data_IF_798717833923
#
_entry.id   IF_798717833923
#
_cell.length_a   1.000
_cell.length_b   1.000
_cell.length_c   1.000
_cell.angle_alpha   90.00
_cell.angle_beta   90.00
_cell.angle_gamma   90.00
#
_symmetry.space_group_name_H-M   'P 1'
#
loop_
_entity.id
_entity.type
_entity.pdbx_description
1 polymer ?
2 non-polymer ?
3 non-polymer ?
4 water ?
#
# COMPACT_ATOMS: atom_id res chain seq x y z
N UNK A 11 -13.94 33.59 2.65
CA UNK A 11 -12.88 32.55 2.80
C UNK A 11 -11.90 32.59 1.64
N UNK A 12 -10.63 32.85 1.94
CA UNK A 12 -9.54 32.83 0.95
C UNK A 12 -9.30 31.40 0.45
N UNK A 13 -8.81 31.25 -0.77
CA UNK A 13 -8.58 29.91 -1.32
C UNK A 13 -7.11 29.55 -1.51
N UNK A 14 -6.79 28.26 -1.42
CA UNK A 14 -5.41 27.81 -1.50
C UNK A 14 -5.31 26.47 -2.20
N UNK A 15 -4.61 26.45 -3.32
CA UNK A 15 -4.44 25.23 -4.11
C UNK A 15 -3.28 24.43 -3.53
N UNK A 16 -3.63 23.23 -3.09
CA UNK A 16 -2.70 22.32 -2.48
C UNK A 16 -2.52 21.13 -3.35
N UNK A 17 -1.26 20.81 -3.64
CA UNK A 17 -0.91 19.57 -4.31
C UNK A 17 -0.32 18.58 -3.31
N UNK A 18 -0.81 17.34 -3.35
CA UNK A 18 -0.42 16.32 -2.37
C UNK A 18 0.23 15.09 -3.01
N UNK A 19 1.54 14.94 -2.76
CA UNK A 19 2.34 13.87 -3.37
C UNK A 19 3.12 13.07 -2.31
N UNK A 20 3.65 11.92 -2.74
CA UNK A 20 4.34 10.94 -1.87
C UNK A 20 4.47 9.57 -2.55
N UNK A 21 5.34 8.71 -2.07
CA UNK A 21 5.45 7.37 -2.66
C UNK A 21 4.12 6.60 -2.55
N UNK A 22 3.93 5.57 -3.38
CA UNK A 22 2.78 4.71 -3.22
C UNK A 22 2.62 4.22 -1.77
N UNK A 23 1.37 4.18 -1.32
CA UNK A 23 1.02 3.65 0.01
C UNK A 23 1.42 4.53 1.21
N UNK A 24 1.85 5.76 0.97
CA UNK A 24 2.23 6.65 2.07
C UNK A 24 1.03 7.05 2.92
N UNK A 25 -0.16 7.03 2.34
CA UNK A 25 -1.37 7.42 3.03
C UNK A 25 -2.00 8.72 2.53
N UNK A 26 -1.64 9.17 1.32
CA UNK A 26 -2.16 10.46 0.80
C UNK A 26 -3.68 10.44 0.66
N UNK A 27 -4.21 9.42 0.00
CA UNK A 27 -5.64 9.36 -0.20
C UNK A 27 -6.39 9.32 1.13
N UNK A 28 -5.79 8.70 2.15
CA UNK A 28 -6.47 8.49 3.41
C UNK A 28 -6.59 9.82 4.15
N UNK A 29 -5.46 10.53 4.21
CA UNK A 29 -5.45 11.91 4.66
C UNK A 29 -6.56 12.69 3.98
N UNK A 30 -6.71 12.56 2.66
CA UNK A 30 -7.70 13.38 1.94
C UNK A 30 -9.12 13.22 2.47
N UNK A 31 -9.55 11.98 2.62
CA UNK A 31 -10.92 11.69 3.03
C UNK A 31 -11.13 11.71 4.52
N UNK A 32 -10.06 11.57 5.30
CA UNK A 32 -10.21 11.75 6.72
C UNK A 32 -10.49 13.23 6.95
N UNK A 33 -9.70 14.09 6.31
CA UNK A 33 -9.91 15.55 6.40
C UNK A 33 -11.31 15.96 5.95
N UNK A 34 -11.78 15.34 4.88
CA UNK A 34 -12.98 15.78 4.17
C UNK A 34 -14.22 15.17 4.75
N UNK A 35 -14.24 13.84 4.83
CA UNK A 35 -15.43 13.11 5.25
C UNK A 35 -15.43 12.91 6.76
N UNK A 36 -14.25 12.98 7.36
CA UNK A 36 -14.09 12.78 8.79
C UNK A 36 -14.02 11.32 9.17
N UNK A 37 -14.20 10.44 8.19
CA UNK A 37 -14.07 8.99 8.43
C UNK A 37 -12.83 8.39 7.77
N UNK A 38 -12.46 7.20 8.22
CA UNK A 38 -11.35 6.48 7.61
C UNK A 38 -11.88 5.54 6.53
N UNK A 39 -11.76 5.94 5.26
CA UNK A 39 -12.33 5.20 4.16
C UNK A 39 -11.43 4.13 3.59
N UNK A 40 -12.03 3.25 2.80
CA UNK A 40 -11.30 2.20 2.12
C UNK A 40 -10.76 2.76 0.82
N UNK A 41 -9.47 2.57 0.57
CA UNK A 41 -8.84 3.07 -0.62
C UNK A 41 -8.21 2.01 -1.50
N UNK A 42 -7.73 2.45 -2.66
CA UNK A 42 -7.06 1.60 -3.63
C UNK A 42 -5.91 2.43 -4.18
N UNK A 43 -4.85 1.78 -4.73
CA UNK A 43 -3.79 2.60 -5.32
C UNK A 43 -4.40 3.55 -6.35
N UNK A 44 -4.20 4.85 -6.12
CA UNK A 44 -4.75 5.94 -6.95
C UNK A 44 -4.10 5.93 -8.33
N UNK A 45 -4.93 5.88 -9.35
CA UNK A 45 -4.38 5.86 -10.69
C UNK A 45 -4.40 7.26 -11.28
N UNK A 46 -5.55 7.89 -11.46
CA UNK A 46 -5.46 9.30 -11.84
C UNK A 46 -5.11 10.19 -10.66
N UNK A 47 -6.16 10.82 -10.11
CA UNK A 47 -6.05 11.85 -9.07
C UNK A 47 -7.40 11.88 -8.33
N UNK A 48 -7.40 12.44 -7.13
CA UNK A 48 -8.63 12.80 -6.40
C UNK A 48 -8.65 14.31 -6.05
N UNK A 49 -9.85 14.85 -5.82
CA UNK A 49 -9.95 16.25 -5.46
C UNK A 49 -11.08 16.50 -4.50
N UNK A 50 -10.72 17.13 -3.39
CA UNK A 50 -11.69 17.58 -2.41
C UNK A 50 -11.35 18.98 -1.98
N UNK A 51 -12.37 19.80 -1.76
CA UNK A 51 -12.16 21.10 -1.17
C UNK A 51 -12.48 21.04 0.31
N UNK A 52 -11.51 21.42 1.13
CA UNK A 52 -11.68 21.34 2.56
C UNK A 52 -11.57 22.73 3.15
N UNK A 53 -12.57 23.10 3.93
CA UNK A 53 -12.68 24.44 4.49
C UNK A 53 -12.44 24.44 6.01
N UNK A 54 -11.33 25.06 6.42
CA UNK A 54 -10.88 25.08 7.83
C UNK A 54 -10.08 26.34 8.16
N UNK A 55 -10.56 27.10 9.15
CA UNK A 55 -9.99 28.39 9.54
C UNK A 55 -10.29 29.42 8.44
N UNK A 56 -11.55 29.49 8.03
CA UNK A 56 -11.97 30.47 7.03
C UNK A 56 -11.15 30.43 5.74
N UNK A 57 -10.53 29.28 5.47
CA UNK A 57 -9.81 29.08 4.19
C UNK A 57 -10.26 27.80 3.48
N UNK A 58 -10.41 27.92 2.16
CA UNK A 58 -10.79 26.83 1.29
C UNK A 58 -9.57 26.19 0.66
N UNK A 59 -9.16 25.07 1.24
CA UNK A 59 -8.06 24.31 0.67
C UNK A 59 -8.56 23.46 -0.48
N UNK A 60 -7.90 23.65 -1.61
CA UNK A 60 -8.16 22.91 -2.82
C UNK A 60 -7.14 21.79 -2.94
N UNK A 61 -7.47 20.61 -2.39
CA UNK A 61 -6.47 19.54 -2.27
C UNK A 61 -6.55 18.48 -3.36
N UNK A 62 -5.43 18.37 -4.07
CA UNK A 62 -5.30 17.41 -5.15
C UNK A 62 -4.45 16.18 -4.74
N UNK A 63 -5.10 15.03 -4.76
CA UNK A 63 -4.50 13.76 -4.38
C UNK A 63 -4.04 12.97 -5.61
N UNK A 64 -2.73 12.85 -5.81
CA UNK A 64 -2.16 12.18 -6.99
C UNK A 64 -1.46 10.86 -6.68
N UNK A 65 -1.75 9.85 -7.50
CA UNK A 65 -1.11 8.53 -7.38
C UNK A 65 0.38 8.58 -7.21
N UNK A 66 0.89 7.68 -6.40
CA UNK A 66 2.33 7.70 -6.07
C UNK A 66 3.14 6.56 -6.65
N UNK A 67 2.48 5.61 -7.30
CA UNK A 67 3.19 4.50 -7.87
C UNK A 67 4.28 5.03 -8.79
N UNK A 68 5.37 4.27 -8.92
CA UNK A 68 6.54 4.72 -9.70
C UNK A 68 6.24 5.11 -11.18
N UNK A 69 5.69 4.21 -11.98
CA UNK A 69 5.38 4.54 -13.37
C UNK A 69 4.54 5.80 -13.61
N UNK A 70 3.85 6.30 -12.59
CA UNK A 70 3.00 7.48 -12.81
C UNK A 70 3.47 8.76 -12.14
N UNK A 71 4.68 8.72 -11.58
CA UNK A 71 5.32 9.92 -11.00
C UNK A 71 5.67 11.01 -12.02
N UNK A 72 6.06 10.61 -13.24
CA UNK A 72 6.21 11.61 -14.33
C UNK A 72 4.95 12.49 -14.55
N UNK A 73 3.80 12.07 -14.04
CA UNK A 73 2.58 12.85 -14.21
C UNK A 73 2.45 14.01 -13.26
N UNK A 74 3.27 13.99 -12.21
CA UNK A 74 3.23 15.01 -11.17
C UNK A 74 3.43 16.41 -11.73
N UNK A 75 4.38 16.55 -12.65
CA UNK A 75 4.62 17.82 -13.37
C UNK A 75 3.32 18.51 -13.81
N UNK A 76 2.40 17.73 -14.39
CA UNK A 76 1.15 18.27 -14.90
C UNK A 76 0.38 19.09 -13.86
N UNK A 77 0.72 18.92 -12.58
CA UNK A 77 -0.10 19.52 -11.55
C UNK A 77 0.60 20.70 -10.84
N UNK A 78 1.91 20.82 -11.03
CA UNK A 78 2.71 21.88 -10.42
C UNK A 78 2.14 23.32 -10.50
N UNK A 79 2.07 23.85 -11.72
CA UNK A 79 1.56 25.20 -11.99
C UNK A 79 0.25 25.48 -11.25
N UNK A 80 0.24 26.49 -10.41
CA UNK A 80 -0.94 26.81 -9.61
C UNK A 80 -0.73 26.58 -8.12
N UNK A 81 -0.01 25.51 -7.78
CA UNK A 81 0.14 25.06 -6.39
C UNK A 81 0.77 26.10 -5.48
N UNK A 82 0.04 26.51 -4.45
CA UNK A 82 0.59 27.39 -3.44
C UNK A 82 1.27 26.64 -2.28
N UNK A 83 0.79 25.43 -1.99
CA UNK A 83 1.36 24.57 -0.95
C UNK A 83 1.46 23.11 -1.38
N UNK A 84 2.62 22.51 -1.12
CA UNK A 84 2.85 21.10 -1.33
C UNK A 84 2.68 20.38 -0.01
N UNK A 85 1.89 19.31 0.00
CA UNK A 85 1.84 18.37 1.11
C UNK A 85 2.51 17.08 0.64
N UNK A 86 3.64 16.74 1.25
CA UNK A 86 4.38 15.53 0.88
C UNK A 86 4.25 14.56 2.01
N UNK A 87 3.67 13.40 1.71
CA UNK A 87 3.29 12.42 2.71
C UNK A 87 4.32 11.32 2.70
N UNK A 88 4.83 10.97 3.88
CA UNK A 88 5.82 9.90 4.06
C UNK A 88 5.30 8.76 4.96
N UNK A 89 5.51 7.52 4.53
CA UNK A 89 5.27 6.39 5.42
C UNK A 89 6.50 6.33 6.31
N UNK A 90 6.29 6.57 7.59
CA UNK A 90 7.41 6.63 8.54
C UNK A 90 7.88 5.23 8.94
N UNK A 91 7.08 4.20 8.66
CA UNK A 91 7.46 2.80 8.91
C UNK A 91 8.15 2.14 7.70
N UNK A 92 8.38 2.92 6.65
CA UNK A 92 8.94 2.43 5.40
C UNK A 92 10.42 2.83 5.32
N UNK A 93 11.24 2.25 6.20
CA UNK A 93 12.65 2.65 6.32
C UNK A 93 13.47 2.35 5.06
N UNK A 94 13.06 1.33 4.31
CA UNK A 94 13.70 0.91 3.04
C UNK A 94 13.63 1.93 1.90
N UNK A 95 12.63 2.82 1.95
CA UNK A 95 12.39 3.77 0.86
C UNK A 95 12.50 5.25 1.24
N UNK A 96 12.95 5.55 2.46
CA UNK A 96 13.04 6.96 2.88
C UNK A 96 13.96 7.73 1.93
N UNK A 97 15.10 7.14 1.59
CA UNK A 97 16.00 7.73 0.60
C UNK A 97 15.30 8.06 -0.71
N UNK A 98 14.42 7.14 -1.14
CA UNK A 98 13.68 7.31 -2.39
C UNK A 98 12.75 8.51 -2.25
N UNK A 99 12.07 8.60 -1.11
CA UNK A 99 11.19 9.73 -0.79
C UNK A 99 11.90 11.07 -0.81
N UNK A 100 13.17 11.06 -0.42
CA UNK A 100 14.04 12.22 -0.43
C UNK A 100 14.16 12.68 -1.87
N UNK A 101 14.56 11.76 -2.75
CA UNK A 101 14.69 12.05 -4.17
C UNK A 101 13.43 12.74 -4.67
N UNK A 102 12.34 11.98 -4.79
CA UNK A 102 11.07 12.53 -5.28
C UNK A 102 10.73 13.88 -4.66
N UNK A 103 10.88 14.00 -3.35
CA UNK A 103 10.62 15.28 -2.68
C UNK A 103 11.42 16.42 -3.30
N UNK A 104 12.72 16.19 -3.48
CA UNK A 104 13.60 17.24 -3.96
C UNK A 104 13.32 17.58 -5.41
N UNK A 105 13.01 16.55 -6.21
CA UNK A 105 12.56 16.74 -7.60
C UNK A 105 11.39 17.69 -7.65
N UNK A 106 10.38 17.42 -6.83
CA UNK A 106 9.23 18.30 -6.76
C UNK A 106 9.69 19.76 -6.53
N UNK A 107 10.27 20.01 -5.36
CA UNK A 107 10.51 21.37 -4.89
C UNK A 107 11.48 22.19 -5.73
N UNK A 108 12.38 21.51 -6.43
CA UNK A 108 13.36 22.20 -7.28
C UNK A 108 12.84 22.57 -8.67
N UNK A 109 11.78 21.90 -9.10
CA UNK A 109 11.16 22.20 -10.38
C UNK A 109 10.73 23.65 -10.31
N UNK A 110 11.24 24.44 -11.25
CA UNK A 110 10.94 25.88 -11.31
C UNK A 110 9.49 26.17 -10.97
N UNK A 111 8.61 25.22 -11.31
CA UNK A 111 7.17 25.35 -11.13
C UNK A 111 6.72 25.40 -9.66
N UNK A 112 7.60 24.97 -8.76
CA UNK A 112 7.30 24.94 -7.34
C UNK A 112 8.21 25.87 -6.52
N UNK A 113 9.00 26.69 -7.21
CA UNK A 113 9.94 27.62 -6.59
C UNK A 113 9.36 28.31 -5.33
N UNK A 114 8.09 28.67 -5.40
CA UNK A 114 7.44 29.46 -4.34
C UNK A 114 6.40 28.72 -3.53
N UNK A 115 6.49 27.40 -3.48
CA UNK A 115 5.52 26.61 -2.74
C UNK A 115 5.93 26.42 -1.29
N UNK A 116 4.94 26.42 -0.41
CA UNK A 116 5.17 26.13 0.98
C UNK A 116 5.22 24.61 1.07
N UNK A 117 6.08 24.07 1.93
CA UNK A 117 6.26 22.61 1.99
C UNK A 117 5.88 21.99 3.33
N UNK A 118 4.73 21.30 3.34
CA UNK A 118 4.30 20.55 4.51
C UNK A 118 4.59 19.05 4.40
N UNK A 119 5.40 18.54 5.30
CA UNK A 119 5.65 17.10 5.30
C UNK A 119 4.77 16.35 6.30
N UNK A 120 3.99 15.40 5.80
CA UNK A 120 3.26 14.55 6.73
C UNK A 120 4.12 13.33 7.04
N UNK A 121 4.66 13.26 8.27
CA UNK A 121 5.34 12.07 8.76
C UNK A 121 4.23 11.17 9.26
N UNK A 122 3.80 10.27 8.38
CA UNK A 122 2.56 9.57 8.59
C UNK A 122 2.81 8.18 9.14
N UNK A 123 1.74 7.55 9.63
CA UNK A 123 1.76 6.19 10.16
C UNK A 123 2.49 6.05 11.53
N UNK A 124 2.48 7.15 12.28
CA UNK A 124 3.15 7.30 13.57
C UNK A 124 2.63 6.32 14.62
N UNK A 125 1.36 5.92 14.46
CA UNK A 125 0.74 4.90 15.29
C UNK A 125 1.47 3.57 15.21
N UNK A 126 2.26 3.39 14.15
CA UNK A 126 2.86 2.10 13.89
C UNK A 126 4.18 1.91 14.65
N UNK A 127 4.38 0.69 15.22
CA UNK A 127 5.40 0.38 16.20
C UNK A 127 6.73 1.00 15.84
N UNK A 128 7.10 0.91 14.56
CA UNK A 128 8.25 1.69 14.08
C UNK A 128 7.88 3.02 13.39
N UNK A 129 7.86 4.07 14.19
CA UNK A 129 7.36 5.37 13.78
C UNK A 129 8.44 6.27 13.19
N UNK A 130 9.70 5.90 13.33
CA UNK A 130 10.78 6.69 12.77
C UNK A 130 10.52 8.18 12.99
N UNK A 131 10.55 8.59 14.26
CA UNK A 131 10.20 9.94 14.73
C UNK A 131 10.36 11.17 13.79
N UNK A 132 9.50 12.20 13.96
CA UNK A 132 9.50 13.45 13.20
C UNK A 132 10.85 14.10 12.98
N UNK A 133 11.65 14.18 14.04
CA UNK A 133 13.01 14.73 13.92
C UNK A 133 13.88 13.89 12.96
N UNK A 134 13.64 12.58 12.96
CA UNK A 134 14.35 11.65 12.11
C UNK A 134 14.06 11.99 10.65
N UNK A 135 12.77 11.99 10.32
CA UNK A 135 12.28 12.27 8.97
C UNK A 135 12.86 13.57 8.42
N UNK A 136 12.83 14.60 9.26
CA UNK A 136 13.39 15.91 8.96
C UNK A 136 14.86 15.84 8.52
N UNK A 137 15.68 15.11 9.26
CA UNK A 137 17.11 14.93 8.91
C UNK A 137 17.26 13.97 7.73
N UNK A 138 16.52 12.86 7.77
CA UNK A 138 16.58 11.84 6.72
C UNK A 138 16.06 12.33 5.35
N UNK A 139 15.21 13.34 5.34
CA UNK A 139 14.70 13.91 4.09
C UNK A 139 15.50 15.12 3.57
N UNK A 140 16.65 15.38 4.20
CA UNK A 140 17.49 16.51 3.87
C UNK A 140 16.74 17.82 3.87
N UNK A 141 15.98 18.08 4.94
CA UNK A 141 15.27 19.37 5.10
C UNK A 141 16.08 20.41 5.85
N UNK A 142 16.73 19.98 6.93
CA UNK A 142 17.70 20.81 7.66
C UNK A 142 18.57 21.57 6.66
N UNK A 143 19.13 20.85 5.70
CA UNK A 143 19.93 21.42 4.62
C UNK A 143 19.08 22.20 3.59
N UNK A 144 18.12 23.00 4.09
CA UNK A 144 17.26 23.83 3.23
C UNK A 144 16.88 25.10 4.00
N UNK A 145 17.49 26.21 3.60
CA UNK A 145 17.04 27.52 4.08
C UNK A 145 16.51 28.35 2.91
N UNK A 146 15.94 29.52 3.24
CA UNK A 146 15.32 30.43 2.25
C UNK A 146 14.23 29.66 1.51
N UNK A 147 13.23 29.23 2.29
CA UNK A 147 12.18 28.28 1.90
C UNK A 147 11.39 27.88 3.13
N UNK A 148 10.06 27.90 3.04
CA UNK A 148 9.21 27.63 4.20
C UNK A 148 8.82 26.15 4.33
N UNK A 149 9.38 25.45 5.32
CA UNK A 149 9.07 24.03 5.53
C UNK A 149 8.80 23.58 6.98
N UNK A 150 7.89 22.62 7.14
CA UNK A 150 7.61 21.99 8.43
C UNK A 150 7.24 20.51 8.33
N UNK A 151 7.76 19.73 9.27
CA UNK A 151 7.47 18.30 9.35
C UNK A 151 6.40 18.00 10.41
N UNK A 152 5.16 17.83 9.95
CA UNK A 152 4.02 17.48 10.81
C UNK A 152 3.89 15.95 11.06
N UNK A 153 3.91 15.49 12.33
CA UNK A 153 3.60 14.09 12.61
C UNK A 153 2.11 13.84 12.46
N UNK A 154 1.75 12.72 11.86
CA UNK A 154 0.34 12.42 11.73
C UNK A 154 0.04 10.94 11.77
N UNK A 155 -1.24 10.65 11.95
CA UNK A 155 -1.78 9.33 11.77
C UNK A 155 -3.09 9.54 11.03
N UNK A 156 -3.05 9.23 9.74
CA UNK A 156 -4.17 9.46 8.83
C UNK A 156 -5.44 8.73 9.23
N UNK A 157 -5.29 7.54 9.82
CA UNK A 157 -6.44 6.72 10.22
C UNK A 157 -7.17 7.39 11.38
N UNK A 158 -6.40 7.87 12.36
CA UNK A 158 -6.99 8.58 13.51
C UNK A 158 -7.30 10.04 13.25
N UNK A 159 -6.45 10.72 12.47
CA UNK A 159 -6.63 12.16 12.25
C UNK A 159 -5.58 13.04 12.91
N UNK A 160 -4.75 12.46 13.76
CA UNK A 160 -3.78 13.23 14.52
C UNK A 160 -2.80 13.95 13.61
N UNK A 161 -2.61 15.25 13.86
CA UNK A 161 -1.69 16.06 13.08
C UNK A 161 -2.25 16.65 11.80
N UNK A 162 -3.38 16.14 11.33
CA UNK A 162 -3.89 16.52 10.03
C UNK A 162 -4.29 17.97 10.07
N UNK A 163 -5.25 18.29 10.92
CA UNK A 163 -5.69 19.66 11.06
C UNK A 163 -4.53 20.57 11.46
N UNK A 164 -3.68 20.07 12.32
CA UNK A 164 -2.51 20.81 12.76
C UNK A 164 -1.61 21.19 11.57
N UNK A 165 -1.67 20.40 10.51
CA UNK A 165 -0.90 20.68 9.31
C UNK A 165 -1.56 21.74 8.47
N UNK A 166 -2.86 21.56 8.27
CA UNK A 166 -3.66 22.59 7.63
C UNK A 166 -3.39 23.95 8.29
N UNK A 167 -3.42 23.97 9.62
CA UNK A 167 -3.18 25.19 10.36
C UNK A 167 -1.87 25.81 9.95
N UNK A 168 -0.82 25.00 9.86
CA UNK A 168 0.47 25.55 9.51
C UNK A 168 0.44 26.22 8.13
N UNK A 169 -0.24 25.60 7.18
CA UNK A 169 -0.37 26.17 5.84
C UNK A 169 -1.14 27.48 5.85
N UNK A 170 -2.21 27.56 6.65
CA UNK A 170 -2.92 28.81 6.91
C UNK A 170 -1.93 29.84 7.44
N UNK A 171 -1.24 29.46 8.50
CA UNK A 171 -0.36 30.33 9.22
C UNK A 171 0.82 30.78 8.36
N UNK A 172 1.27 29.93 7.44
CA UNK A 172 2.51 30.17 6.71
C UNK A 172 2.28 30.45 5.23
N UNK A 173 1.39 31.41 4.96
CA UNK A 173 1.05 31.72 3.59
C UNK A 173 0.77 33.22 3.41
N UNK A 174 1.77 33.91 2.86
CA UNK A 174 1.74 35.35 2.65
C UNK A 174 1.43 35.69 1.19
N UNK B 11 19.62 -7.81 -9.93
CA UNK B 11 18.22 -7.39 -10.29
C UNK B 11 17.32 -8.58 -10.61
N UNK B 12 16.01 -8.40 -10.43
CA UNK B 12 14.98 -9.40 -10.79
C UNK B 12 13.65 -9.01 -10.11
N UNK B 13 12.62 -8.75 -10.92
CA UNK B 13 11.36 -8.16 -10.42
C UNK B 13 10.12 -8.92 -10.78
N UNK B 14 9.31 -9.19 -9.77
CA UNK B 14 8.04 -9.84 -9.98
C UNK B 14 7.03 -9.04 -9.22
N UNK B 15 6.02 -8.53 -9.91
CA UNK B 15 4.87 -7.95 -9.23
C UNK B 15 3.92 -9.07 -8.76
N UNK B 16 3.84 -9.23 -7.45
CA UNK B 16 2.97 -10.18 -6.78
C UNK B 16 1.70 -9.54 -6.15
N UNK B 17 0.56 -10.08 -6.53
CA UNK B 17 -0.68 -9.61 -5.95
C UNK B 17 -1.17 -10.68 -5.00
N UNK B 18 -1.47 -10.29 -3.78
CA UNK B 18 -1.91 -11.27 -2.78
C UNK B 18 -3.35 -11.07 -2.30
N UNK B 19 -4.19 -12.07 -2.57
CA UNK B 19 -5.61 -12.01 -2.28
C UNK B 19 -6.08 -13.21 -1.46
N UNK B 20 -7.31 -13.15 -0.96
CA UNK B 20 -7.89 -14.20 -0.17
C UNK B 20 -9.01 -13.63 0.67
N UNK B 21 -9.87 -14.49 1.19
CA UNK B 21 -11.00 -14.02 1.98
C UNK B 21 -10.52 -13.25 3.20
N UNK B 22 -11.41 -12.47 3.79
CA UNK B 22 -11.04 -11.70 4.95
C UNK B 22 -10.60 -12.64 6.07
N UNK B 23 -9.45 -12.30 6.69
CA UNK B 23 -8.88 -13.08 7.81
C UNK B 23 -8.15 -14.39 7.47
N UNK B 24 -7.87 -14.65 6.20
CA UNK B 24 -7.04 -15.77 5.83
C UNK B 24 -5.56 -15.67 6.20
N UNK B 25 -5.05 -14.46 6.44
CA UNK B 25 -3.67 -14.29 6.91
C UNK B 25 -2.66 -13.63 5.96
N UNK B 26 -3.17 -12.94 4.94
CA UNK B 26 -2.37 -12.28 3.93
C UNK B 26 -1.39 -11.31 4.59
N UNK B 27 -1.91 -10.38 5.41
CA UNK B 27 -1.07 -9.37 6.03
C UNK B 27 0.00 -10.00 6.94
N UNK B 28 -0.38 -11.06 7.64
CA UNK B 28 0.52 -11.74 8.55
C UNK B 28 1.70 -12.27 7.75
N UNK B 29 1.41 -12.94 6.63
CA UNK B 29 2.44 -13.40 5.70
C UNK B 29 3.35 -12.26 5.19
N UNK B 30 2.73 -11.16 4.76
CA UNK B 30 3.48 -10.02 4.24
C UNK B 30 4.57 -9.61 5.22
N UNK B 31 4.20 -9.46 6.48
CA UNK B 31 5.13 -8.90 7.45
C UNK B 31 5.99 -9.96 8.05
N UNK B 32 5.50 -11.20 8.05
CA UNK B 32 6.37 -12.31 8.35
C UNK B 32 7.55 -12.26 7.40
N UNK B 33 7.29 -12.26 6.08
CA UNK B 33 8.34 -12.21 5.06
C UNK B 33 9.26 -10.99 5.21
N UNK B 34 8.67 -9.81 5.35
CA UNK B 34 9.46 -8.61 5.31
C UNK B 34 10.16 -8.37 6.64
N UNK B 35 9.38 -8.25 7.70
CA UNK B 35 9.90 -7.83 9.00
C UNK B 35 10.59 -8.92 9.77
N UNK B 36 10.20 -10.16 9.53
CA UNK B 36 10.80 -11.30 10.18
C UNK B 36 9.96 -11.71 11.37
N UNK B 37 9.07 -10.84 11.82
CA UNK B 37 8.30 -11.11 13.04
C UNK B 37 6.81 -11.23 12.79
N UNK B 38 6.09 -11.76 13.77
CA UNK B 38 4.65 -11.83 13.70
C UNK B 38 4.05 -10.60 14.31
N UNK B 39 3.51 -9.73 13.46
CA UNK B 39 2.95 -8.50 13.97
C UNK B 39 1.51 -8.70 14.41
N UNK B 40 0.95 -7.70 15.07
CA UNK B 40 -0.49 -7.67 15.29
C UNK B 40 -1.12 -6.92 14.12
N UNK B 41 -2.13 -7.53 13.53
CA UNK B 41 -2.77 -6.99 12.36
C UNK B 41 -4.19 -6.57 12.69
N UNK B 42 -4.77 -5.76 11.82
CA UNK B 42 -6.18 -5.35 11.91
C UNK B 42 -6.74 -5.58 10.50
N UNK B 43 -8.06 -5.74 10.38
CA UNK B 43 -8.61 -5.92 9.04
C UNK B 43 -8.06 -4.85 8.11
N UNK B 44 -7.31 -5.26 7.10
CA UNK B 44 -6.78 -4.35 6.11
C UNK B 44 -7.90 -3.70 5.30
N UNK B 45 -8.00 -2.38 5.44
CA UNK B 45 -8.99 -1.58 4.69
C UNK B 45 -8.55 -1.19 3.28
N UNK B 46 -7.36 -0.63 3.12
CA UNK B 46 -6.91 -0.31 1.77
C UNK B 46 -6.06 -1.43 1.22
N UNK B 47 -4.74 -1.26 1.32
CA UNK B 47 -3.79 -2.26 0.87
C UNK B 47 -2.46 -1.98 1.57
N UNK B 48 -1.55 -2.97 1.54
CA UNK B 48 -0.19 -2.76 1.99
C UNK B 48 0.75 -3.20 0.88
N UNK B 49 1.97 -2.66 0.88
CA UNK B 49 2.93 -3.05 -0.13
C UNK B 49 4.30 -3.08 0.45
N UNK B 50 4.93 -4.24 0.41
CA UNK B 50 6.34 -4.33 0.81
C UNK B 50 7.13 -5.01 -0.29
N UNK B 51 8.43 -4.75 -0.36
CA UNK B 51 9.30 -5.48 -1.29
C UNK B 51 10.14 -6.51 -0.55
N UNK B 52 10.02 -7.76 -0.98
CA UNK B 52 10.74 -8.88 -0.37
C UNK B 52 11.87 -9.38 -1.27
N UNK B 53 13.10 -9.31 -0.75
CA UNK B 53 14.30 -9.79 -1.44
C UNK B 53 14.67 -11.22 -1.04
N UNK B 54 14.57 -12.13 -2.01
CA UNK B 54 14.82 -13.54 -1.74
C UNK B 54 15.16 -14.32 -3.00
N UNK B 55 16.21 -15.14 -2.89
CA UNK B 55 16.75 -15.84 -4.06
C UNK B 55 17.03 -14.85 -5.18
N UNK B 56 17.71 -13.76 -4.83
CA UNK B 56 18.24 -12.84 -5.83
C UNK B 56 17.11 -12.28 -6.72
N UNK B 57 15.92 -12.17 -6.13
CA UNK B 57 14.75 -11.62 -6.81
C UNK B 57 13.93 -10.75 -5.85
N UNK B 58 13.42 -9.64 -6.39
CA UNK B 58 12.64 -8.67 -5.64
C UNK B 58 11.17 -8.87 -5.91
N UNK B 59 10.48 -9.49 -4.96
CA UNK B 59 9.05 -9.59 -5.05
C UNK B 59 8.37 -8.30 -4.54
N UNK B 60 7.61 -7.69 -5.45
CA UNK B 60 6.78 -6.53 -5.15
C UNK B 60 5.38 -7.03 -4.75
N UNK B 61 5.17 -7.25 -3.45
CA UNK B 61 3.91 -7.87 -2.98
C UNK B 61 2.83 -6.85 -2.53
N UNK B 62 1.66 -6.95 -3.13
CA UNK B 62 0.55 -6.06 -2.80
C UNK B 62 -0.45 -6.83 -1.94
N UNK B 63 -0.63 -6.40 -0.71
CA UNK B 63 -1.50 -7.08 0.23
C UNK B 63 -2.80 -6.35 0.28
N UNK B 64 -3.87 -6.96 -0.24
CA UNK B 64 -5.16 -6.25 -0.38
C UNK B 64 -6.24 -6.74 0.59
N UNK B 65 -7.01 -5.82 1.15
CA UNK B 65 -8.16 -6.18 1.97
C UNK B 65 -9.08 -7.21 1.34
N UNK B 66 -9.53 -8.15 2.18
CA UNK B 66 -10.31 -9.29 1.74
C UNK B 66 -11.77 -9.29 2.15
N UNK B 67 -12.19 -8.34 2.98
CA UNK B 67 -13.61 -8.17 3.28
C UNK B 67 -14.49 -8.07 2.05
N UNK B 68 -15.74 -8.49 2.19
CA UNK B 68 -16.75 -8.43 1.11
C UNK B 68 -16.78 -7.13 0.34
N UNK B 69 -17.10 -6.05 1.04
CA UNK B 69 -17.38 -4.76 0.42
C UNK B 69 -16.20 -4.29 -0.43
N UNK B 70 -15.04 -4.93 -0.28
CA UNK B 70 -13.88 -4.47 -1.01
C UNK B 70 -13.23 -5.43 -1.98
N UNK B 71 -13.91 -6.52 -2.28
CA UNK B 71 -13.45 -7.47 -3.31
C UNK B 71 -13.63 -6.97 -4.74
N UNK B 72 -14.74 -6.25 -5.02
CA UNK B 72 -14.92 -5.62 -6.32
C UNK B 72 -13.74 -4.75 -6.76
N UNK B 73 -12.88 -4.40 -5.81
CA UNK B 73 -11.74 -3.54 -6.07
C UNK B 73 -10.51 -4.32 -6.49
N UNK B 74 -10.53 -5.62 -6.27
CA UNK B 74 -9.37 -6.42 -6.61
C UNK B 74 -8.94 -6.19 -8.06
N UNK B 75 -9.95 -6.15 -8.95
CA UNK B 75 -9.76 -5.94 -10.40
C UNK B 75 -8.74 -4.83 -10.70
N UNK B 76 -8.81 -3.75 -9.93
CA UNK B 76 -7.89 -2.61 -10.05
C UNK B 76 -6.41 -2.97 -9.96
N UNK B 77 -6.11 -4.07 -9.28
CA UNK B 77 -4.73 -4.45 -9.03
C UNK B 77 -4.19 -5.44 -10.06
N UNK B 78 -5.07 -5.97 -10.91
CA UNK B 78 -4.71 -7.05 -11.84
C UNK B 78 -3.60 -6.65 -12.80
N UNK B 79 -3.79 -5.58 -13.55
CA UNK B 79 -2.79 -5.16 -14.55
C UNK B 79 -1.38 -5.19 -14.01
N UNK B 80 -0.50 -5.93 -14.69
CA UNK B 80 0.93 -5.91 -14.41
C UNK B 80 1.35 -7.08 -13.55
N UNK B 81 0.40 -7.69 -12.85
CA UNK B 81 0.71 -8.74 -11.91
C UNK B 81 1.26 -9.99 -12.60
N UNK B 82 2.48 -10.38 -12.28
CA UNK B 82 3.07 -11.58 -12.84
C UNK B 82 2.77 -12.85 -12.04
N UNK B 83 2.54 -12.73 -10.73
CA UNK B 83 2.17 -13.88 -9.91
C UNK B 83 1.08 -13.62 -8.89
N UNK B 84 0.12 -14.54 -8.77
CA UNK B 84 -0.94 -14.44 -7.77
C UNK B 84 -0.65 -15.28 -6.51
N UNK B 85 -0.80 -14.67 -5.34
CA UNK B 85 -0.80 -15.45 -4.10
C UNK B 85 -2.22 -15.46 -3.53
N UNK B 86 -2.85 -16.62 -3.52
CA UNK B 86 -4.17 -16.76 -2.90
C UNK B 86 -4.08 -17.41 -1.51
N UNK B 87 -4.44 -16.69 -0.47
CA UNK B 87 -4.26 -17.22 0.87
C UNK B 87 -5.60 -17.81 1.33
N UNK B 88 -5.56 -19.08 1.73
CA UNK B 88 -6.74 -19.77 2.27
C UNK B 88 -6.59 -20.11 3.75
N UNK B 89 -7.66 -19.84 4.51
CA UNK B 89 -7.74 -20.25 5.89
C UNK B 89 -8.21 -21.67 5.82
N UNK B 90 -7.30 -22.60 6.05
CA UNK B 90 -7.60 -24.02 5.99
C UNK B 90 -8.45 -24.53 7.17
N UNK B 91 -8.70 -23.68 8.17
CA UNK B 91 -9.60 -24.02 9.27
C UNK B 91 -11.06 -23.57 9.09
N UNK B 92 -11.32 -22.82 8.02
CA UNK B 92 -12.65 -22.25 7.80
C UNK B 92 -13.35 -23.02 6.66
N UNK B 93 -13.95 -24.16 7.02
CA UNK B 93 -14.63 -25.06 6.09
C UNK B 93 -15.94 -24.50 5.58
N UNK B 94 -16.57 -23.68 6.41
CA UNK B 94 -17.81 -23.03 6.05
C UNK B 94 -17.68 -22.18 4.77
N UNK B 95 -16.44 -21.76 4.42
CA UNK B 95 -16.20 -20.76 3.36
C UNK B 95 -15.20 -21.15 2.24
N UNK B 96 -14.76 -22.39 2.18
CA UNK B 96 -13.84 -22.78 1.09
C UNK B 96 -14.53 -22.81 -0.27
N UNK B 97 -15.84 -23.03 -0.29
CA UNK B 97 -16.54 -22.92 -1.56
C UNK B 97 -16.54 -21.45 -1.99
N UNK B 98 -16.75 -20.55 -1.02
CA UNK B 98 -16.64 -19.10 -1.25
C UNK B 98 -15.25 -18.67 -1.74
N UNK B 99 -14.20 -19.30 -1.23
CA UNK B 99 -12.86 -19.03 -1.72
C UNK B 99 -12.64 -19.57 -3.14
N UNK B 100 -13.17 -20.76 -3.42
CA UNK B 100 -13.16 -21.34 -4.76
C UNK B 100 -13.70 -20.35 -5.81
N UNK B 101 -14.87 -19.78 -5.53
CA UNK B 101 -15.46 -18.77 -6.41
C UNK B 101 -14.50 -17.65 -6.72
N UNK B 102 -14.19 -16.86 -5.69
CA UNK B 102 -13.26 -15.75 -5.78
C UNK B 102 -11.96 -16.11 -6.51
N UNK B 103 -11.33 -17.20 -6.09
CA UNK B 103 -10.10 -17.62 -6.74
C UNK B 103 -10.27 -17.66 -8.26
N UNK B 104 -11.30 -18.38 -8.70
CA UNK B 104 -11.60 -18.52 -10.14
C UNK B 104 -11.93 -17.20 -10.84
N UNK B 105 -12.74 -16.38 -10.18
CA UNK B 105 -13.09 -15.05 -10.66
C UNK B 105 -11.84 -14.23 -10.97
N UNK B 106 -10.76 -14.49 -10.23
CA UNK B 106 -9.51 -13.77 -10.42
C UNK B 106 -8.75 -14.35 -11.59
N UNK B 107 -8.44 -15.64 -11.49
CA UNK B 107 -7.55 -16.28 -12.45
C UNK B 107 -8.15 -16.28 -13.85
N UNK B 108 -9.47 -16.22 -13.91
CA UNK B 108 -10.19 -16.21 -15.18
C UNK B 108 -10.25 -14.86 -15.89
N UNK B 109 -9.97 -13.77 -15.15
CA UNK B 109 -10.00 -12.41 -15.69
C UNK B 109 -8.94 -12.26 -16.77
N UNK B 110 -9.29 -11.50 -17.81
CA UNK B 110 -8.42 -11.30 -18.96
C UNK B 110 -7.07 -10.71 -18.50
N UNK B 111 -7.11 -9.90 -17.45
CA UNK B 111 -5.90 -9.25 -16.94
C UNK B 111 -5.00 -10.18 -16.14
N UNK B 112 -5.52 -11.35 -15.78
CA UNK B 112 -4.77 -12.35 -15.04
C UNK B 112 -4.40 -13.60 -15.84
N UNK B 113 -4.81 -13.67 -17.11
CA UNK B 113 -4.54 -14.83 -17.98
C UNK B 113 -3.15 -15.50 -17.81
N UNK B 114 -2.10 -14.69 -17.72
CA UNK B 114 -0.71 -15.19 -17.74
C UNK B 114 0.03 -15.06 -16.39
N UNK B 115 -0.74 -15.09 -15.31
CA UNK B 115 -0.15 -15.12 -13.99
C UNK B 115 -0.10 -16.54 -13.46
N UNK B 116 1.00 -16.84 -12.81
CA UNK B 116 1.25 -18.10 -12.17
C UNK B 116 0.54 -18.08 -10.77
N UNK B 117 -0.02 -19.21 -10.33
CA UNK B 117 -0.88 -19.23 -9.14
C UNK B 117 -0.28 -19.96 -7.93
N UNK B 118 0.08 -19.21 -6.90
CA UNK B 118 0.58 -19.83 -5.67
C UNK B 118 -0.45 -19.70 -4.56
N UNK B 119 -0.88 -20.86 -4.09
CA UNK B 119 -1.88 -20.95 -3.06
C UNK B 119 -1.25 -21.27 -1.70
N UNK B 120 -1.48 -20.41 -0.71
CA UNK B 120 -1.06 -20.72 0.65
C UNK B 120 -2.22 -21.35 1.38
N UNK B 121 -2.05 -22.63 1.69
CA UNK B 121 -2.98 -23.36 2.56
C UNK B 121 -2.55 -23.02 3.98
N UNK B 122 -3.13 -21.96 4.51
CA UNK B 122 -2.59 -21.34 5.70
C UNK B 122 -3.32 -21.81 6.94
N UNK B 123 -2.78 -21.48 8.10
CA UNK B 123 -3.35 -21.90 9.35
C UNK B 123 -3.29 -23.43 9.54
N UNK B 124 -2.27 -24.07 8.95
CA UNK B 124 -1.97 -25.50 9.17
C UNK B 124 -1.75 -25.88 10.65
N UNK B 125 -1.29 -24.93 11.47
CA UNK B 125 -1.06 -25.20 12.87
C UNK B 125 -2.37 -25.48 13.60
N UNK B 126 -3.50 -25.06 13.03
CA UNK B 126 -4.80 -25.28 13.68
C UNK B 126 -5.36 -26.72 13.53
N UNK B 127 -5.92 -27.27 14.63
CA UNK B 127 -6.46 -28.64 14.72
C UNK B 127 -7.23 -29.20 13.52
N UNK B 128 -8.41 -28.68 13.23
CA UNK B 128 -9.23 -29.27 12.16
C UNK B 128 -8.59 -29.15 10.76
N UNK B 129 -7.91 -28.02 10.52
CA UNK B 129 -7.27 -27.64 9.24
C UNK B 129 -7.20 -28.66 8.12
N UNK B 130 -7.78 -28.30 6.97
CA UNK B 130 -7.64 -29.09 5.74
C UNK B 130 -6.19 -29.14 5.27
N UNK B 131 -5.76 -30.30 4.77
CA UNK B 131 -4.41 -30.45 4.27
C UNK B 131 -4.41 -30.01 2.81
N UNK B 132 -3.22 -29.78 2.22
CA UNK B 132 -3.05 -29.34 0.85
C UNK B 132 -3.77 -30.15 -0.22
N UNK B 133 -3.70 -31.48 -0.17
CA UNK B 133 -4.42 -32.32 -1.16
C UNK B 133 -5.91 -31.92 -1.21
N UNK B 134 -6.53 -31.84 -0.04
CA UNK B 134 -7.91 -31.40 0.10
C UNK B 134 -8.17 -29.98 -0.46
N UNK B 135 -7.25 -29.06 -0.20
CA UNK B 135 -7.33 -27.70 -0.72
C UNK B 135 -7.26 -27.69 -2.25
N UNK B 136 -6.39 -28.53 -2.82
CA UNK B 136 -6.35 -28.70 -4.26
C UNK B 136 -7.72 -29.07 -4.79
N UNK B 137 -8.41 -29.98 -4.11
CA UNK B 137 -9.70 -30.42 -4.60
C UNK B 137 -10.78 -29.36 -4.43
N UNK B 138 -11.00 -28.92 -3.19
CA UNK B 138 -12.02 -27.91 -2.90
C UNK B 138 -11.98 -26.64 -3.76
N UNK B 139 -10.78 -26.19 -4.14
CA UNK B 139 -10.58 -24.96 -4.93
C UNK B 139 -10.58 -25.19 -6.45
N UNK B 140 -10.81 -26.44 -6.87
CA UNK B 140 -10.95 -26.80 -8.28
C UNK B 140 -9.65 -26.79 -9.06
N UNK B 141 -8.53 -26.69 -8.37
CA UNK B 141 -7.24 -26.65 -9.05
C UNK B 141 -6.84 -27.95 -9.75
N UNK B 142 -7.37 -29.08 -9.28
CA UNK B 142 -7.08 -30.39 -9.87
C UNK B 142 -7.49 -30.36 -11.32
N UNK B 143 -8.62 -29.70 -11.56
CA UNK B 143 -9.18 -29.50 -12.90
C UNK B 143 -8.49 -28.41 -13.71
N UNK B 144 -7.32 -27.95 -13.28
CA UNK B 144 -6.63 -26.90 -14.02
C UNK B 144 -5.28 -27.32 -14.55
N UNK B 145 -5.22 -27.53 -15.86
CA UNK B 145 -3.93 -27.61 -16.55
C UNK B 145 -3.80 -26.35 -17.43
N UNK B 146 -2.70 -26.29 -18.18
CA UNK B 146 -2.42 -25.12 -19.01
C UNK B 146 -2.40 -23.90 -18.09
N UNK B 147 -1.57 -23.97 -17.05
CA UNK B 147 -1.65 -23.03 -15.94
C UNK B 147 -0.74 -23.55 -14.84
N UNK B 148 0.28 -22.78 -14.49
CA UNK B 148 1.18 -23.20 -13.44
C UNK B 148 0.64 -22.81 -12.07
N UNK B 149 0.34 -23.81 -11.25
CA UNK B 149 -0.11 -23.55 -9.88
C UNK B 149 0.50 -24.53 -8.88
N UNK B 150 0.29 -24.28 -7.60
CA UNK B 150 0.90 -25.07 -6.55
C UNK B 150 0.37 -24.68 -5.20
N UNK B 151 -0.03 -25.67 -4.41
CA UNK B 151 -0.55 -25.45 -3.06
C UNK B 151 0.52 -25.69 -1.98
N UNK B 152 0.93 -24.60 -1.34
CA UNK B 152 1.96 -24.60 -0.29
C UNK B 152 1.37 -24.62 1.11
N UNK B 153 1.69 -25.66 1.91
CA UNK B 153 1.16 -25.62 3.27
C UNK B 153 1.94 -24.54 4.02
N UNK B 154 1.25 -23.79 4.86
CA UNK B 154 1.90 -22.69 5.54
C UNK B 154 1.30 -22.42 6.90
N UNK B 155 2.07 -21.73 7.73
CA UNK B 155 1.60 -21.24 9.00
C UNK B 155 2.12 -19.83 9.13
N UNK B 156 1.31 -18.86 8.72
CA UNK B 156 1.81 -17.48 8.56
C UNK B 156 2.48 -16.98 9.83
N UNK B 157 1.92 -17.34 10.98
CA UNK B 157 2.44 -16.86 12.27
C UNK B 157 3.82 -17.40 12.62
N UNK B 158 4.15 -18.60 12.19
CA UNK B 158 5.48 -19.14 12.51
C UNK B 158 6.51 -18.98 11.37
N UNK B 159 6.02 -19.01 10.13
CA UNK B 159 6.87 -18.90 8.95
C UNK B 159 6.90 -20.16 8.07
N UNK B 160 6.36 -21.26 8.58
CA UNK B 160 6.44 -22.56 7.88
C UNK B 160 5.89 -22.43 6.47
N UNK B 161 6.70 -22.75 5.47
CA UNK B 161 6.20 -22.88 4.10
C UNK B 161 6.30 -21.57 3.32
N UNK B 162 6.39 -20.46 4.05
CA UNK B 162 6.40 -19.16 3.40
C UNK B 162 7.48 -19.01 2.33
N UNK B 163 8.72 -19.29 2.69
CA UNK B 163 9.83 -19.19 1.76
C UNK B 163 9.78 -20.28 0.73
N UNK B 164 9.43 -21.47 1.18
CA UNK B 164 9.26 -22.59 0.28
C UNK B 164 8.31 -22.19 -0.85
N UNK B 165 7.38 -21.29 -0.56
CA UNK B 165 6.44 -20.75 -1.55
C UNK B 165 7.09 -19.74 -2.48
N UNK B 166 7.89 -18.85 -1.91
CA UNK B 166 8.61 -17.91 -2.75
C UNK B 166 9.55 -18.65 -3.73
N UNK B 167 10.17 -19.74 -3.26
CA UNK B 167 11.05 -20.57 -4.07
C UNK B 167 10.30 -21.07 -5.31
N UNK B 168 9.05 -21.48 -5.11
CA UNK B 168 8.28 -22.00 -6.23
C UNK B 168 8.00 -20.89 -7.25
N UNK B 169 7.67 -19.70 -6.73
CA UNK B 169 7.46 -18.54 -7.58
C UNK B 169 8.73 -18.15 -8.32
N UNK B 170 9.87 -18.21 -7.62
CA UNK B 170 11.19 -18.02 -8.24
C UNK B 170 11.45 -19.05 -9.34
N UNK B 171 11.38 -20.33 -8.96
CA UNK B 171 11.56 -21.45 -9.86
C UNK B 171 10.69 -21.33 -11.12
N UNK B 172 9.85 -20.29 -11.16
CA UNK B 172 8.90 -20.10 -12.26
C UNK B 172 9.01 -18.77 -13.00
N UNK B 173 10.18 -18.13 -12.82
CA UNK B 173 10.62 -16.96 -13.59
C UNK B 173 9.51 -16.10 -14.24
N UNK B 174 9.15 -15.00 -13.57
CA UNK B 174 8.13 -14.05 -14.06
C UNK B 174 6.83 -14.75 -14.50
#
# INVERSE_FOLDING_TARGET
>A
MGKVLSKIFGNKEMRILMLGLDAAGKTTILYKLKLGQSVTTIPTVGFNVETVTYKNVKFNVWDVGGQDKIRPLWRHYYTGTQGLIFVVDCADRDRIDEARQELHRIINDREMRDAIILIFANKQDLPDAMKPHEIQEKLGLTRIRDRNWYVQPSCATSGDGLYEGLTWLTSNYKS
>B
MGKVLSKIFGNKEMRILMLGLDAAGKTTILYKLKLGQSVTTIPTVGFNVETVTYKNVKFNVWDVGGQDKIRPLWRHYYTGTQGLIFVVDCADRDRIDEARQELHRIINDREMRDAIILIFANKQDLPDAMKPHEIQEKLGLTRIRDRNWYVQPSCATSGDGLYEGLTWLTSNYKS
#
